data_IF_248975856708
#
_entry.id   IF_248975856708
#
_cell.length_a   1.000
_cell.length_b   1.000
_cell.length_c   1.000
_cell.angle_alpha   90.00
_cell.angle_beta   90.00
_cell.angle_gamma   90.00
#
_symmetry.space_group_name_H-M   'P 1'
#
loop_
_entity.id
_entity.type
_entity.pdbx_description
1 polymer ?
#
# COMPACT_ATOMS: atom_id res chain seq x y z
N UNK A 1 18.30 2.50 10.13
CA UNK A 1 17.12 2.93 9.25
C UNK A 1 16.85 1.49 8.21
N UNK A 2 15.14 1.07 8.55
CA UNK A 2 15.27 -0.19 8.12
C UNK A 2 14.94 0.17 6.70
N UNK A 3 15.37 -1.18 5.67
CA UNK A 3 15.03 -1.26 4.31
C UNK A 3 13.99 -1.24 4.20
N UNK A 4 13.47 -0.93 2.72
CA UNK A 4 11.77 -0.82 2.41
C UNK A 4 12.16 -1.82 1.72
N UNK A 5 10.64 -2.63 1.29
CA UNK A 5 10.93 -3.97 0.67
C UNK A 5 9.60 -4.19 -0.12
N UNK A 6 9.85 -4.15 -1.41
CA UNK A 6 8.11 -4.35 -2.66
C UNK A 6 7.57 -5.59 -1.82
N UNK A 7 6.00 -5.00 -1.45
CA UNK A 7 5.17 -5.78 -0.68
C UNK A 7 4.93 -5.82 0.67
N UNK A 8 5.71 -4.65 1.44
CA UNK A 8 5.73 -4.42 2.97
C UNK A 8 4.58 -3.47 2.81
N UNK A 9 3.99 -3.77 3.96
CA UNK A 9 2.60 -2.45 4.73
C UNK A 9 3.34 -1.37 5.17
N UNK A 10 3.06 -0.22 4.98
CA UNK A 10 3.32 1.04 5.38
C UNK A 10 1.79 1.97 6.32
N UNK A 11 2.11 2.63 7.42
CA UNK A 11 1.53 3.86 7.34
C UNK A 11 2.44 5.08 6.90
N UNK A 12 1.67 5.81 6.08
CA UNK A 12 1.97 6.71 5.19
C UNK A 12 0.89 8.28 5.33
N UNK A 13 1.85 9.38 5.45
CA UNK A 13 1.07 10.21 5.58
C UNK A 13 0.50 10.89 4.13
N UNK A 14 -0.57 11.11 3.97
CA UNK A 14 -1.10 11.11 2.58
C UNK A 14 -1.68 12.90 2.61
N UNK A 15 -1.53 13.06 3.53
CA UNK A 15 -1.71 14.72 3.41
C UNK A 15 -0.63 15.71 2.64
N UNK A 16 -1.38 16.99 1.40
CA UNK A 16 -2.28 17.36 1.36
C UNK A 16 -2.87 16.63 0.54
N UNK A 17 -4.19 16.83 0.45
CA UNK A 17 -5.15 15.84 -0.71
C UNK A 17 -6.05 17.14 -1.11
N UNK A 18 -6.52 16.27 -2.60
CA UNK A 18 -7.19 17.27 -3.51
C UNK A 18 -8.36 16.62 -3.75
N UNK A 19 -9.74 17.36 -3.83
CA UNK A 19 -10.85 16.23 -4.17
C UNK A 19 -11.25 15.10 -3.53
N UNK A 20 -11.51 14.16 -3.92
CA UNK A 20 -11.92 12.39 -3.04
C UNK A 20 -10.63 11.75 -3.01
N UNK A 21 -9.87 12.40 -3.32
CA UNK A 21 -8.77 11.56 -2.59
C UNK A 21 -8.34 11.08 -1.35
N UNK A 22 -7.75 10.46 -0.90
CA UNK A 22 -7.41 9.92 0.58
C UNK A 22 -6.47 10.31 0.93
N UNK A 23 -6.87 11.18 2.32
CA UNK A 23 -5.76 11.76 3.33
C UNK A 23 -5.47 11.51 4.65
N UNK A 24 -4.51 12.05 5.42
CA UNK A 24 -4.24 12.18 6.54
C UNK A 24 -3.26 10.39 6.65
N UNK A 25 -3.32 9.76 7.62
CA UNK A 25 -1.97 8.60 8.07
C UNK A 25 -3.35 7.70 7.77
N UNK A 26 -2.40 6.96 6.48
CA UNK A 26 -3.65 5.43 5.75
C UNK A 26 -2.33 4.57 5.56
N UNK A 27 -2.55 3.35 5.42
CA UNK A 27 -2.09 2.22 5.13
C UNK A 27 -2.16 2.31 4.03
N UNK A 28 -0.63 2.25 2.90
CA UNK A 28 -0.05 1.79 1.48
C UNK A 28 0.49 0.50 1.69
N UNK A 29 0.54 -0.05 0.68
CA UNK A 29 1.58 -1.13 0.06
C UNK A 29 2.43 -0.86 -1.01
N UNK A 30 3.69 -1.05 -0.81
CA UNK A 30 4.88 -0.48 -1.62
C UNK A 30 4.56 -1.47 -3.04
N UNK A 31 5.06 -0.89 -3.44
CA UNK A 31 4.89 -1.71 -5.09
C UNK A 31 6.11 -1.17 -5.81
N UNK A 32 6.70 -0.46 -5.51
CA UNK A 32 7.88 -0.09 -6.00
C UNK A 32 9.02 -1.20 -5.86
N UNK A 33 9.61 -1.63 -7.12
CA UNK A 33 11.12 -2.61 -7.08
C UNK A 33 11.89 -2.18 -6.03
N UNK A 34 12.43 -3.24 -5.11
CA UNK A 34 13.67 -3.10 -4.54
C UNK A 34 14.83 -2.34 -5.04
N UNK A 35 15.20 -2.46 -6.41
CA UNK A 35 16.33 -1.41 -6.67
C UNK A 35 15.73 0.11 -6.13
N UNK A 36 14.62 0.40 -6.70
CA UNK A 36 14.04 1.25 -6.71
C UNK A 36 14.02 2.18 -5.36
N UNK A 37 13.59 0.92 -4.27
CA UNK A 37 13.00 1.25 -2.85
C UNK A 37 14.47 1.52 -2.25
N UNK A 38 15.68 0.99 -2.42
CA UNK A 38 17.43 1.32 -2.12
C UNK A 38 17.67 2.50 -2.09
N UNK A 39 17.56 3.21 -3.70
CA UNK A 39 18.09 3.94 -4.23
C UNK A 39 17.68 5.75 -4.43
N UNK A 40 16.46 5.56 -5.02
CA UNK A 40 15.26 6.53 -4.90
C UNK A 40 14.61 7.15 -3.86
N UNK A 41 14.48 8.29 -3.79
CA UNK A 41 14.38 9.19 -2.36
C UNK A 41 12.67 9.32 -2.57
N UNK A 42 11.77 8.67 -3.97
CA UNK A 42 10.78 8.45 -3.68
C UNK A 42 10.47 7.34 -3.47
N UNK A 43 8.98 6.65 -3.51
CA UNK A 43 8.72 5.68 -3.31
C UNK A 43 7.41 5.70 -3.84
N UNK A 44 6.79 4.64 -4.94
CA UNK A 44 5.58 4.00 -5.53
C UNK A 44 5.09 3.04 -4.43
N UNK A 45 3.39 3.75 -4.25
CA UNK A 45 3.01 2.79 -3.88
C UNK A 45 1.26 2.84 -3.59
N UNK A 46 0.43 1.84 -3.38
CA UNK A 46 -1.14 1.94 -3.80
C UNK A 46 -1.81 2.13 -2.66
N UNK A 47 -2.82 3.06 -2.58
CA UNK A 47 -3.46 2.97 -1.01
C UNK A 47 -4.43 1.17 -0.64
N UNK A 48 -4.67 1.58 0.26
CA UNK A 48 -5.30 0.07 0.89
C UNK A 48 -6.50 0.90 1.73
N UNK A 49 -7.42 0.75 1.78
CA UNK A 49 -8.76 1.18 2.56
C UNK A 49 -9.72 -0.21 2.90
N UNK A 50 -9.63 0.52 4.49
CA UNK A 50 -10.15 -0.74 5.27
C UNK A 50 -12.27 -0.47 5.27
N UNK A 51 -12.46 0.53 3.67
CA UNK A 51 -13.72 0.68 3.42
C UNK A 51 -14.16 -0.12 2.76
N UNK A 52 -14.71 -1.13 2.91
CA UNK A 52 -15.30 -2.26 1.91
C UNK A 52 -16.49 -2.08 1.07
N UNK A 53 -16.42 -1.50 -0.27
CA UNK A 53 -16.74 -1.29 -0.98
C UNK A 53 -17.82 -2.27 -1.82
N UNK A 54 -19.05 -2.12 -1.89
CA UNK A 54 -19.57 -3.53 -2.71
C UNK A 54 -19.37 -3.65 -3.63
N UNK A 55 -19.07 -2.76 -4.88
CA UNK A 55 -18.23 -3.41 -6.31
C UNK A 55 -16.81 -3.52 -5.97
N UNK A 56 -16.68 -4.52 -6.44
CA UNK A 56 -15.08 -5.24 -6.95
C UNK A 56 -14.74 -5.11 -7.97
N UNK A 57 -13.55 -4.15 -8.20
CA UNK A 57 -12.95 -4.33 -9.33
C UNK A 57 -11.82 -5.32 -9.57
N UNK A 58 -11.36 -5.94 -10.73
CA UNK A 58 -9.95 -6.73 -10.90
C UNK A 58 -8.78 -6.28 -10.64
N UNK A 59 -8.30 -4.69 -9.98
CA UNK A 59 -7.11 -3.98 -9.84
C UNK A 59 -7.62 -3.83 -7.90
N UNK A 60 -8.70 -4.64 -7.43
CA UNK A 60 -8.44 -4.74 -5.66
C UNK A 60 -7.93 -6.44 -5.20
N UNK A 61 -7.19 -5.95 -4.04
CA UNK A 61 -7.09 -7.10 -3.70
C UNK A 61 -7.27 -7.52 -2.11
N UNK A 62 -8.01 -8.20 -2.27
CA UNK A 62 -8.98 -8.35 -0.68
C UNK A 62 -7.38 -9.17 0.59
N UNK A 63 -7.35 -8.42 1.57
CA UNK A 63 -6.72 -8.96 2.58
C UNK A 63 -7.14 -9.00 4.12
N UNK A 64 -7.22 -9.97 4.64
CA UNK A 64 -7.90 -10.26 5.77
C UNK A 64 -7.61 -9.60 6.90
N UNK A 65 -8.29 -9.50 7.83
CA UNK A 65 -7.95 -8.85 9.56
C UNK A 65 -6.87 -9.46 9.41
N UNK A 66 -6.19 -8.98 10.31
CA UNK A 66 -4.58 -9.89 10.89
C UNK A 66 -3.90 -10.52 9.97
N UNK A 67 -4.22 -10.24 8.52
CA UNK A 67 -3.31 -10.58 7.50
C UNK A 67 -2.44 -9.36 7.65
N UNK A 68 -1.47 -9.94 7.33
CA UNK A 68 -0.25 -9.16 7.17
C UNK A 68 0.12 -7.88 8.21
N UNK A 69 -0.41 -8.09 9.40
CA UNK A 69 0.04 -7.14 10.62
C UNK A 69 -1.21 -6.58 10.17
N UNK A 70 -2.54 -5.87 9.63
CA UNK A 70 -3.45 -4.96 9.62
C UNK A 70 -4.52 -5.62 10.65
N UNK A 71 -5.28 -4.67 10.91
CA UNK A 71 -6.14 -4.39 12.48
C UNK A 71 -7.45 -4.85 11.54
N UNK A 72 -7.55 -4.19 10.33
CA UNK A 72 -9.20 -4.56 9.88
C UNK A 72 -8.80 -4.84 8.77
N UNK A 73 -10.42 -5.60 8.01
CA UNK A 73 -9.90 -6.17 7.03
C UNK A 73 -10.20 -5.15 5.93
N UNK A 74 -9.61 -5.64 4.88
CA UNK A 74 -8.87 -3.99 4.13
C UNK A 74 -8.74 -4.58 2.67
N UNK A 75 -8.79 -3.34 1.54
CA UNK A 75 -8.33 -4.21 0.39
C UNK A 75 -7.05 -2.85 -0.61
N UNK A 76 -6.50 -3.37 -1.45
CA UNK A 76 -5.52 -2.84 -1.77
C UNK A 76 -5.84 -2.51 -3.43
N UNK A 77 -5.69 -1.07 -3.14
CA UNK A 77 -6.47 -0.34 -4.58
C UNK A 77 -5.78 -0.29 -5.54
N UNK A 78 -5.59 -1.27 -6.33
CA UNK A 78 -4.34 -1.10 -7.28
C UNK A 78 -4.66 -0.10 -8.90
N UNK A 79 -5.56 -0.01 -8.56
CA UNK A 79 -6.16 1.33 -9.56
C UNK A 79 -5.33 2.72 -9.37
N UNK A 80 -5.38 2.83 -8.00
CA UNK A 80 -5.07 4.09 -7.06
C UNK A 80 -2.97 3.87 -6.22
N UNK A 81 -2.75 4.02 -7.63
CA UNK A 81 -1.13 4.45 -7.41
C UNK A 81 -0.73 5.89 -6.86
N UNK A 82 0.23 5.90 -6.19
CA UNK A 82 0.83 7.09 -5.65
C UNK A 82 2.11 7.07 -5.59
N UNK A 83 3.11 8.23 -6.05
CA UNK A 83 4.65 8.24 -6.05
C UNK A 83 4.54 9.29 -4.69
N UNK A 84 5.13 8.80 -3.59
CA UNK A 84 4.93 9.51 -2.23
C UNK A 84 6.58 9.43 -2.47
N UNK A 85 6.87 10.56 -1.43
CA UNK A 85 8.61 11.03 -0.49
C UNK A 85 8.54 10.16 0.19
N UNK A 86 9.68 9.37 0.73
CA UNK A 86 9.85 8.80 1.27
C UNK A 86 9.59 8.96 2.82
N UNK A 87 10.07 10.26 3.09
CA UNK A 87 9.71 10.83 4.74
C UNK A 87 8.57 10.09 5.26
N UNK A 88 7.22 10.21 4.11
CA UNK A 88 5.92 10.23 4.12
C UNK A 88 5.41 9.21 5.46
N UNK A 89 6.95 7.80 4.99
CA UNK A 89 6.49 6.77 5.56
C UNK A 89 6.99 6.72 7.09
N UNK A 90 5.55 6.02 7.97
CA UNK A 90 5.18 5.98 9.22
C UNK A 90 6.00 4.28 9.82
N UNK A 91 4.99 4.39 10.41
CA UNK A 91 5.59 2.44 11.09
C UNK A 91 5.31 1.81 10.45
N UNK A 92 6.43 1.09 9.72
CA UNK A 92 6.22 -0.25 9.37
C UNK A 92 4.77 -1.34 9.57
N UNK A 93 3.69 -1.41 8.99
CA UNK A 93 2.55 -2.78 9.82
C UNK A 93 2.97 -4.22 9.51
N UNK A 94 3.96 -4.62 8.08
CA UNK A 94 3.83 -5.92 7.73
C UNK A 94 4.27 -6.40 6.46
N UNK A 95 3.80 -7.40 5.74
CA UNK A 95 4.05 -7.81 5.02
C UNK A 95 3.16 -8.53 4.88
N UNK A 96 2.84 -8.57 2.71
CA UNK A 96 2.11 -9.75 2.33
C UNK A 96 2.86 -10.80 1.89
N UNK A 97 2.29 -12.38 2.12
CA UNK A 97 3.08 -13.18 1.49
C UNK A 97 3.27 -13.57 -0.07
N UNK A 98 4.07 -14.09 -0.52
CA UNK A 98 4.41 -14.18 -1.96
C UNK A 98 3.37 -14.81 -2.93
N UNK A 99 2.18 -15.36 -2.16
CA UNK A 99 0.96 -15.42 -3.12
C UNK A 99 0.14 -14.45 -3.22
N UNK A 100 -0.35 -13.63 -2.45
CA UNK A 100 -1.02 -12.34 -2.09
C UNK A 100 -0.23 -11.52 -3.47
N UNK A 101 1.02 -10.92 -3.21
CA UNK A 101 2.22 -10.05 -4.61
C UNK A 101 1.78 -10.71 -5.73
N UNK A 102 1.65 -12.36 -5.69
CA UNK A 102 1.66 -12.64 -7.29
C UNK A 102 0.02 -12.26 -7.81
N UNK A 103 -0.72 -12.14 -6.75
CA UNK A 103 -2.42 -11.98 -6.86
C UNK A 103 -2.06 -9.82 -7.52
N UNK A 104 -1.20 -9.47 -6.40
CA UNK A 104 -1.36 -8.20 -6.85
C UNK A 104 -0.09 -7.65 -8.22
N UNK A 105 0.69 -8.74 -8.18
CA UNK A 105 1.51 -8.73 -9.85
C UNK A 105 0.20 -8.80 -10.88
N UNK A 106 -0.49 -9.57 -11.07
CA UNK A 106 -1.48 -9.74 -12.03
C UNK A 106 -2.65 -8.97 -12.54
N UNK A 107 -2.79 -8.14 -11.01
CA UNK A 107 -4.23 -6.81 -11.00
C UNK A 107 -3.15 -5.62 -11.12
N UNK A 108 -2.36 -5.09 -11.62
CA UNK A 108 -1.00 -4.31 -11.50
C UNK A 108 -1.38 -3.99 -13.63
#
# INVERSE_FOLDING_TARGET
MTEIKRGELYYADLSPVIGSEQGGVRPVLIIQNDVGNKYSPTIIVCAVTSRLTKAKLPTHIELREGESGLKKASVALLEQLRTLDKRRLKEKIGFLSNEKMERVDRAL
#
